data_IF_629545588547
#
_entry.id   IF_629545588547
#
_cell.length_a   1.000
_cell.length_b   1.000
_cell.length_c   1.000
_cell.angle_alpha   90.00
_cell.angle_beta   90.00
_cell.angle_gamma   90.00
#
_symmetry.space_group_name_H-M   'P 1'
#
loop_
_entity.id
_entity.type
_entity.pdbx_description
1 polymer ?
#
# COMPACT_ATOMS: atom_id res chain seq x y z
N UNK A 1 -11.80 3.61 16.94
CA UNK A 1 -10.74 2.57 17.23
C UNK A 1 -9.54 2.99 17.35
N UNK A 2 -8.38 3.19 18.09
CA UNK A 2 -7.13 2.80 18.33
C UNK A 2 -6.34 2.03 16.99
N UNK A 3 -6.01 3.04 16.17
CA UNK A 3 -4.96 1.76 15.16
C UNK A 3 -3.88 1.39 15.65
N UNK A 4 -4.11 -0.13 16.31
CA UNK A 4 -3.23 -0.40 16.94
C UNK A 4 -1.91 -0.76 15.90
N UNK A 5 -2.06 -0.75 14.59
CA UNK A 5 -1.51 -0.52 13.33
C UNK A 5 -0.98 0.27 12.51
N UNK A 6 0.55 0.90 12.55
CA UNK A 6 0.52 1.54 11.50
C UNK A 6 0.41 1.57 9.78
N UNK A 7 -0.29 2.10 9.15
CA UNK A 7 -0.41 2.11 7.89
C UNK A 7 0.74 1.54 6.65
N UNK A 8 1.96 2.71 7.76
CA UNK A 8 3.46 2.01 7.44
C UNK A 8 3.95 0.75 7.31
N UNK A 9 3.89 0.34 8.58
CA UNK A 9 4.07 -0.62 9.31
C UNK A 9 3.92 -1.93 8.74
N UNK A 10 2.42 -2.28 8.18
CA UNK A 10 1.81 -2.99 7.69
C UNK A 10 2.06 -3.44 6.23
N UNK A 11 2.24 -2.21 5.80
CA UNK A 11 3.00 -2.27 4.09
C UNK A 11 4.30 -2.58 3.47
N UNK A 12 5.01 -2.12 4.94
CA UNK A 12 6.03 -3.10 4.93
C UNK A 12 6.68 -4.27 5.00
N UNK A 13 5.42 -4.82 6.07
CA UNK A 13 5.65 -6.22 6.24
C UNK A 13 5.19 -6.97 5.33
N UNK A 14 4.22 -6.63 4.47
CA UNK A 14 3.51 -6.98 3.13
C UNK A 14 4.41 -7.31 2.06
N UNK A 15 5.21 -5.98 2.25
CA UNK A 15 6.37 -5.68 1.26
C UNK A 15 7.53 -7.27 1.44
N UNK A 16 7.89 -6.84 2.68
CA UNK A 16 8.72 -8.43 2.88
C UNK A 16 8.66 -9.25 2.92
N UNK A 17 7.46 -9.69 3.38
CA UNK A 17 7.27 -11.16 2.93
C UNK A 17 6.55 -11.54 1.74
N UNK A 18 6.27 -10.38 0.80
CA UNK A 18 6.19 -10.67 -0.65
C UNK A 18 7.72 -11.27 -1.20
N UNK A 19 8.57 -10.22 -1.12
CA UNK A 19 9.87 -10.80 -1.39
C UNK A 19 10.61 -12.01 -1.14
N UNK A 20 10.46 -12.32 0.40
CA UNK A 20 10.73 -13.42 1.02
C UNK A 20 9.88 -14.80 0.86
N UNK A 21 8.77 -15.25 0.61
CA UNK A 21 8.10 -15.67 0.00
C UNK A 21 8.73 -16.12 -2.00
N UNK A 22 9.01 -15.45 -2.15
CA UNK A 22 9.35 -15.13 -3.65
C UNK A 22 10.45 -15.73 -3.68
N UNK A 23 11.58 -15.45 -3.19
CA UNK A 23 12.92 -16.42 -2.73
C UNK A 23 12.35 -17.32 -2.95
N UNK A 24 11.99 -17.85 -1.61
CA UNK A 24 12.22 -19.34 -1.32
C UNK A 24 11.91 -20.22 -2.35
N UNK A 25 10.18 -19.65 -2.64
CA UNK A 25 9.83 -20.22 -4.19
C UNK A 25 10.75 -20.81 -5.28
N UNK A 26 11.55 -19.40 -5.68
CA UNK A 26 12.40 -19.73 -6.52
C UNK A 26 13.65 -20.52 -6.21
N UNK A 27 14.63 -20.74 -5.48
CA UNK A 27 15.14 -21.26 -4.64
C UNK A 27 14.46 -23.01 -5.19
N UNK A 28 13.44 -23.14 -4.07
CA UNK A 28 13.09 -24.40 -3.87
C UNK A 28 12.36 -25.25 -5.88
N UNK A 29 12.40 -24.14 -6.23
CA UNK A 29 11.54 -24.78 -7.80
C UNK A 29 12.96 -24.80 -8.65
N UNK A 30 14.22 -24.33 -8.11
CA UNK A 30 15.38 -24.67 -9.29
C UNK A 30 16.00 -25.72 -8.33
N UNK A 31 16.12 -26.22 -7.24
CA UNK A 31 16.45 -27.50 -6.74
C UNK A 31 15.55 -28.71 -6.95
N UNK A 32 14.42 -28.94 -7.14
CA UNK A 32 13.71 -29.69 -7.10
C UNK A 32 13.37 -29.83 -8.73
N UNK A 33 13.91 -29.10 -9.63
CA UNK A 33 13.81 -29.87 -10.95
C UNK A 33 12.74 -28.58 -11.94
N UNK A 34 12.81 -27.37 -11.52
CA UNK A 34 11.93 -26.45 -12.38
C UNK A 34 10.88 -27.15 -12.66
N UNK A 35 10.16 -27.72 -13.47
CA UNK A 35 8.61 -28.32 -13.59
C UNK A 35 7.76 -28.89 -12.72
N UNK A 36 8.82 -30.17 -11.69
CA UNK A 36 7.78 -30.17 -10.27
C UNK A 36 8.07 -29.71 -9.42
N UNK A 37 9.29 -28.73 -9.06
CA UNK A 37 9.18 -27.74 -8.14
C UNK A 37 8.56 -26.68 -8.28
N UNK A 38 8.20 -26.33 -9.85
CA UNK A 38 7.05 -25.15 -9.70
C UNK A 38 5.91 -25.43 -9.51
N UNK A 39 5.01 -26.70 -9.87
CA UNK A 39 4.13 -27.38 -9.47
C UNK A 39 3.86 -27.57 -7.86
N UNK A 40 4.88 -27.62 -7.33
CA UNK A 40 5.32 -28.17 -5.81
C UNK A 40 5.10 -26.51 -4.82
N UNK A 41 5.64 -25.69 -5.41
CA UNK A 41 6.02 -24.62 -4.61
C UNK A 41 4.85 -23.48 -5.65
N UNK A 42 4.11 -23.81 -6.39
CA UNK A 42 3.07 -22.58 -6.96
C UNK A 42 2.22 -21.38 -5.53
N UNK A 43 1.91 -22.29 -4.84
CA UNK A 43 1.19 -21.89 -3.49
C UNK A 43 2.23 -20.34 -2.67
N UNK A 44 3.51 -20.80 -2.82
CA UNK A 44 4.60 -19.75 -2.72
C UNK A 44 4.27 -18.70 -3.15
N UNK A 45 4.39 -18.52 -4.82
CA UNK A 45 4.44 -18.08 -5.67
C UNK A 45 3.12 -17.05 -5.39
N UNK A 46 1.78 -17.46 -5.70
CA UNK A 46 0.35 -16.81 -5.15
C UNK A 46 0.40 -16.01 -4.33
N UNK A 47 0.89 -16.89 -2.54
CA UNK A 47 1.03 -15.93 -1.57
C UNK A 47 2.35 -14.79 -1.93
N UNK A 48 3.29 -14.37 -2.76
CA UNK A 48 4.02 -13.45 -2.87
C UNK A 48 3.38 -12.50 -3.60
N UNK A 49 2.77 -12.98 -4.55
CA UNK A 49 1.84 -12.14 -6.59
C UNK A 49 0.83 -11.64 -5.01
N UNK A 50 0.09 -12.30 -4.60
CA UNK A 50 -1.16 -12.29 -3.53
C UNK A 50 -0.49 -10.64 -2.55
N UNK A 51 0.69 -10.96 -2.12
CA UNK A 51 1.19 -10.02 -0.81
C UNK A 51 1.33 -8.49 -1.45
N UNK A 52 2.32 -8.80 -2.93
CA UNK A 52 2.60 -7.82 -3.51
C UNK A 52 1.16 -6.50 -4.19
N UNK A 53 0.36 -7.76 -4.83
CA UNK A 53 -1.37 -6.97 -5.86
C UNK A 53 -1.34 -6.23 -4.38
N UNK A 54 -1.61 -6.91 -3.48
CA UNK A 54 -2.61 -6.19 -1.92
C UNK A 54 -1.37 -4.94 -1.30
N UNK A 55 -0.29 -5.20 -1.11
CA UNK A 55 0.36 -4.38 -1.05
C UNK A 55 0.25 -2.49 -1.99
N UNK A 56 0.03 -3.17 -3.56
CA UNK A 56 0.51 -1.90 -4.32
C UNK A 56 -1.34 -1.49 -4.50
N UNK A 57 -2.21 -1.87 -4.06
CA UNK A 57 -3.71 -2.15 -3.41
C UNK A 57 -3.71 -0.37 -2.47
N UNK A 58 -3.12 -1.25 -1.32
CA UNK A 58 -3.15 -0.29 -0.03
C UNK A 58 -2.26 1.36 -0.41
N UNK A 59 -1.19 1.00 -1.46
CA UNK A 59 -0.62 2.15 -1.36
C UNK A 59 -1.50 2.90 -2.29
N UNK A 60 -1.84 3.27 -2.95
CA UNK A 60 -2.74 3.38 -4.45
C UNK A 60 -4.09 3.98 -3.19
N UNK A 61 -4.56 3.37 -2.04
CA UNK A 61 -5.79 3.80 -1.73
C UNK A 61 -4.75 5.23 -0.56
N UNK A 62 -3.76 4.82 -0.24
CA UNK A 62 -3.29 5.72 0.49
C UNK A 62 -2.77 7.19 0.07
N UNK A 63 -2.48 7.14 -1.17
CA UNK A 63 -2.16 8.37 -2.31
C UNK A 63 -3.65 9.00 -2.55
N UNK A 64 -4.73 8.45 -2.87
CA UNK A 64 -6.05 8.75 -2.89
C UNK A 64 -6.45 9.68 -1.31
N UNK A 65 -6.39 9.13 -0.51
CA UNK A 65 -6.56 9.66 1.02
C UNK A 65 -6.03 10.79 1.48
N UNK A 66 -4.81 10.59 0.72
CA UNK A 66 -3.65 12.05 1.26
C UNK A 66 -4.03 13.02 0.09
N UNK A 67 -4.34 12.87 -1.06
CA UNK A 67 -4.81 13.81 -2.05
C UNK A 67 -6.38 14.69 -1.75
N UNK A 68 -6.97 13.67 -1.25
CA UNK A 68 -8.35 14.60 -0.29
C UNK A 68 -8.64 15.50 0.74
N UNK A 69 -6.83 14.88 1.43
CA UNK A 69 -7.37 15.38 3.01
C UNK A 69 -6.09 16.73 2.01
N UNK A 70 -5.45 16.88 1.44
CA UNK A 70 -5.19 17.94 0.18
C UNK A 70 -6.18 18.75 -0.20
N UNK A 71 -7.09 18.29 -0.64
CA UNK A 71 -8.20 19.27 -1.65
C UNK A 71 -8.76 19.74 -0.40
N UNK A 72 -9.41 19.24 0.39
CA UNK A 72 -10.07 19.38 1.69
C UNK A 72 -9.09 20.79 2.78
N UNK A 73 -7.93 20.72 2.66
CA UNK A 73 -6.97 21.32 3.37
C UNK A 73 -7.20 22.92 1.90
N UNK A 74 -7.29 22.77 0.81
CA UNK A 74 -6.91 23.81 0.08
C UNK A 74 -8.42 24.77 0.06
N UNK A 75 -9.43 23.63 -0.24
CA UNK A 75 -10.70 24.54 0.17
C UNK A 75 -11.35 25.30 1.58
N UNK A 76 -10.67 24.88 2.19
CA UNK A 76 -10.65 25.00 3.59
C UNK A 76 -9.55 26.66 3.97
N UNK A 77 -8.61 26.64 3.63
CA UNK A 77 -7.99 27.50 3.62
C UNK A 77 -8.62 28.92 2.32
N UNK A 78 -9.13 28.73 1.42
CA UNK A 78 -9.47 29.36 0.45
C UNK A 78 -11.31 29.65 1.08
N UNK A 79 -12.21 29.08 1.69
CA UNK A 79 -12.84 29.61 2.64
C UNK A 79 -12.86 30.79 3.45
N UNK A 80 -11.17 29.82 4.14
CA UNK A 80 -10.71 31.44 4.99
C UNK A 80 -10.45 32.52 4.63
N UNK A 81 -9.99 33.04 3.61
CA UNK A 81 -9.37 33.93 2.84
C UNK A 81 -10.69 34.58 2.26
N UNK A 82 -11.82 33.88 1.80
CA UNK A 82 -12.95 34.94 1.09
C UNK A 82 -13.65 35.09 2.64
N UNK A 83 -13.86 34.75 4.37
CA UNK A 83 -14.33 35.21 4.84
C UNK A 83 -13.55 36.60 5.43
N UNK A 84 -12.59 36.66 5.71
CA UNK A 84 -11.43 37.59 5.76
C UNK A 84 -11.60 38.62 4.47
N UNK A 85 -11.48 38.30 3.79
CA UNK A 85 -12.32 39.54 2.39
C UNK A 85 -13.51 40.47 2.38
N UNK A 86 -14.31 39.51 2.68
CA UNK A 86 -15.69 40.12 3.32
C UNK A 86 -16.11 41.30 4.53
N UNK A 87 -14.99 40.83 5.66
CA UNK A 87 -14.91 41.03 6.70
C UNK A 87 -14.31 42.99 6.89
N UNK A 88 -13.32 42.61 6.01
CA UNK A 88 -12.30 43.69 5.64
C UNK A 88 -12.89 45.08 4.65
N UNK A 89 -13.82 44.51 4.25
CA UNK A 89 -15.14 45.33 3.52
C UNK A 89 -15.99 46.13 3.81
N UNK A 90 -16.34 45.69 5.02
CA UNK A 90 -17.44 46.24 6.58
C UNK A 90 -16.87 46.94 6.78
#
# INVERSE_FOLDING_TARGET
MKRFWDPGIERTLLFTLAIFTFVIATYQTLTEGNMEGLYHNYWLYMISFGAIIYYRYLKQRHKEAVAEEEAASKAAAKAQAKSKAKNKKR
#
